data_IF_330675869788
#
_entry.id   IF_330675869788
#
_cell.length_a   1.000
_cell.length_b   1.000
_cell.length_c   1.000
_cell.angle_alpha   90.00
_cell.angle_beta   90.00
_cell.angle_gamma   90.00
#
_symmetry.space_group_name_H-M   'P 1'
#
loop_
_entity.id
_entity.type
_entity.pdbx_description
1 polymer ?
#
# COMPACT_ATOMS: atom_id res chain seq x y z
N UNK A 1 10.86 -9.72 -10.84
CA UNK A 1 11.52 -9.19 -10.23
C UNK A 1 10.68 -7.57 -9.33
N UNK A 2 10.48 -7.50 -7.64
CA UNK A 2 9.85 -6.78 -6.88
C UNK A 2 10.42 -5.64 -7.39
N UNK A 3 9.53 -4.45 -7.63
CA UNK A 3 9.92 -2.93 -7.72
C UNK A 3 9.17 -2.14 -6.68
N UNK A 4 9.52 -0.90 -6.11
CA UNK A 4 8.80 0.46 -5.50
C UNK A 4 9.07 1.52 -5.90
N UNK A 5 8.34 2.26 -6.91
CA UNK A 5 8.91 3.84 -7.44
C UNK A 5 7.53 5.01 -6.90
N UNK A 6 8.08 5.54 -6.84
CA UNK A 6 7.46 6.58 -6.28
C UNK A 6 7.73 7.93 -7.26
N UNK A 7 6.23 8.56 -7.76
CA UNK A 7 6.37 9.57 -8.83
C UNK A 7 5.48 10.18 -8.00
N UNK A 8 5.51 11.37 -6.96
CA UNK A 8 5.37 12.18 -7.01
C UNK A 8 4.43 11.89 -5.46
N UNK A 9 3.15 11.93 -5.54
CA UNK A 9 2.43 11.44 -4.47
C UNK A 9 2.01 9.94 -4.74
N UNK A 10 2.48 8.74 -5.46
CA UNK A 10 2.12 7.49 -5.97
C UNK A 10 3.37 6.52 -5.52
N UNK A 11 2.98 5.63 -5.25
CA UNK A 11 4.35 4.70 -4.92
C UNK A 11 3.85 2.98 -5.34
N UNK A 12 4.26 3.12 -6.92
CA UNK A 12 4.37 2.09 -7.34
C UNK A 12 4.76 1.14 -6.96
N UNK A 13 3.97 -0.24 -6.76
CA UNK A 13 4.78 -1.25 -6.26
C UNK A 13 4.41 -2.33 -7.43
N UNK A 14 5.46 -2.72 -7.76
CA UNK A 14 5.14 -4.05 -9.23
C UNK A 14 6.10 -5.46 -8.51
N UNK A 15 5.70 -6.60 -8.79
CA UNK A 15 5.71 -8.03 -8.54
C UNK A 15 5.55 -8.56 -7.29
N UNK A 16 5.50 -9.55 -6.43
CA UNK A 16 5.33 -9.91 -4.82
C UNK A 16 5.38 -8.91 -3.84
N UNK A 17 4.17 -8.42 -3.56
CA UNK A 17 4.39 -8.27 -2.00
C UNK A 17 4.17 -8.87 -0.78
N UNK A 18 5.55 -9.14 -0.73
CA UNK A 18 5.54 -10.72 0.49
C UNK A 18 6.45 -10.23 1.45
N UNK A 19 6.53 -10.94 3.02
CA UNK A 19 7.50 -10.53 3.31
C UNK A 19 9.38 -10.46 2.78
N UNK A 20 9.14 -11.20 2.51
CA UNK A 20 11.04 -11.23 1.61
C UNK A 20 10.84 -9.53 0.80
N UNK A 21 10.18 -9.25 0.40
CA UNK A 21 9.84 -7.67 -0.17
C UNK A 21 9.70 -6.45 0.36
N UNK A 22 9.35 -6.63 1.66
CA UNK A 22 8.97 -5.71 2.35
C UNK A 22 9.81 -4.81 2.82
N UNK A 23 10.86 -4.99 3.11
CA UNK A 23 12.12 -4.40 3.36
C UNK A 23 12.73 -3.21 2.79
N UNK A 24 12.14 -3.66 1.55
CA UNK A 24 13.00 -3.06 0.01
C UNK A 24 11.52 -1.73 -0.06
N UNK A 25 10.26 -2.06 0.79
CA UNK A 25 9.83 -0.65 0.80
C UNK A 25 9.97 0.67 1.38
N UNK A 26 10.34 -0.14 2.29
CA UNK A 26 10.75 1.04 3.65
C UNK A 26 11.45 2.37 3.50
N UNK A 27 11.73 2.57 2.76
CA UNK A 27 12.55 3.98 2.01
C UNK A 27 11.40 4.44 1.24
N UNK A 28 11.22 4.16 -0.02
CA UNK A 28 10.03 4.39 -0.33
C UNK A 28 8.99 5.04 0.17
N UNK A 29 8.10 3.67 1.18
CA UNK A 29 7.10 4.50 1.68
C UNK A 29 7.24 6.04 2.60
N UNK A 30 8.51 5.49 3.16
CA UNK A 30 8.79 6.73 3.88
C UNK A 30 8.80 8.28 3.41
N UNK A 31 9.47 8.02 2.13
CA UNK A 31 9.57 8.59 0.92
C UNK A 31 7.71 9.87 0.64
N UNK A 32 7.16 8.57 0.29
CA UNK A 32 5.36 8.99 0.00
C UNK A 32 4.81 10.06 1.17
N UNK A 33 5.09 9.17 3.01
CA UNK A 33 4.86 9.86 3.70
C UNK A 33 5.14 11.34 3.35
N UNK A 34 6.51 11.71 3.28
CA UNK A 34 7.20 12.84 3.60
C UNK A 34 6.44 13.93 2.28
N UNK A 35 6.05 13.55 1.26
CA UNK A 35 5.06 14.33 0.49
C UNK A 35 4.40 15.18 0.78
N UNK A 36 4.15 16.35 0.25
CA UNK A 36 3.32 17.29 0.64
C UNK A 36 1.89 17.61 0.31
N UNK A 37 1.69 16.54 -0.48
CA UNK A 37 0.40 16.39 -0.82
C UNK A 37 -0.86 15.81 0.15
N UNK A 38 -1.47 16.14 0.66
CA UNK A 38 -2.43 15.32 1.55
C UNK A 38 -3.03 14.10 1.01
N UNK A 39 -2.95 14.01 -0.10
CA UNK A 39 -3.94 12.62 -0.67
C UNK A 39 -2.82 11.54 -1.38
N UNK A 40 -1.76 10.63 -0.70
CA UNK A 40 -1.11 9.64 -0.91
C UNK A 40 -1.80 8.86 -1.86
N UNK A 41 -1.22 7.81 -2.33
CA UNK A 41 -1.64 7.16 -3.38
C UNK A 41 -0.37 5.58 -3.48
N UNK A 42 -1.31 3.91 -3.00
CA UNK A 42 -0.52 2.74 -3.42
C UNK A 42 -0.90 2.47 -4.87
N UNK A 43 -0.46 2.21 -5.21
CA UNK A 43 -0.63 1.36 -7.22
C UNK A 43 -0.24 -0.13 -7.01
N UNK A 44 -1.01 -0.62 -6.63
CA UNK A 44 -0.57 -2.41 -6.89
C UNK A 44 -1.40 -3.03 -8.28
N UNK A 45 -1.57 -1.91 -9.49
CA UNK A 45 -2.32 -2.78 -10.53
C UNK A 45 -1.05 -3.67 -11.33
N UNK A 46 0.08 -3.43 -11.02
CA UNK A 46 1.44 -3.91 -11.48
C UNK A 46 2.03 -5.59 -10.54
N UNK A 47 0.83 -5.78 -9.25
CA UNK A 47 1.73 -6.46 -8.62
C UNK A 47 1.38 -7.98 -8.68
N UNK A 48 1.82 -9.26 -8.35
CA UNK A 48 1.14 -10.06 -8.61
C UNK A 48 0.02 -10.40 -7.52
N UNK A 49 -0.90 -11.23 -7.83
CA UNK A 49 -2.11 -11.68 -7.12
C UNK A 49 -2.02 -11.84 -5.29
N UNK A 50 -0.90 -12.23 -5.06
CA UNK A 50 -0.32 -12.84 -3.85
C UNK A 50 -0.28 -11.55 -3.38
N UNK A 51 -0.85 -11.69 -1.86
CA UNK A 51 -0.31 -10.85 -0.89
C UNK A 51 -0.16 -11.45 0.33
N UNK A 52 1.21 -11.61 1.10
CA UNK A 52 0.81 -12.52 2.20
C UNK A 52 0.44 -11.24 3.47
N UNK A 53 0.71 -11.81 4.73
CA UNK A 53 -0.04 -11.28 6.32
C UNK A 53 1.09 -9.92 6.30
N UNK A 54 2.26 -10.00 6.17
CA UNK A 54 3.28 -9.11 6.15
C UNK A 54 3.25 -8.02 4.93
N UNK A 55 3.11 -8.32 4.02
CA UNK A 55 2.69 -7.35 3.06
C UNK A 55 1.35 -6.53 3.03
N UNK A 56 0.28 -7.37 3.25
CA UNK A 56 -1.02 -6.56 4.13
C UNK A 56 -0.90 -5.29 5.66
N UNK A 57 0.53 -6.24 6.18
CA UNK A 57 0.66 -5.36 7.42
C UNK A 57 1.76 -4.04 7.06
N UNK A 58 2.45 -4.46 6.12
CA UNK A 58 2.78 -2.78 5.34
C UNK A 58 1.62 -1.77 4.92
N UNK A 59 1.07 -2.42 3.97
CA UNK A 59 -0.18 -1.07 3.58
C UNK A 59 -1.00 -0.70 5.24
N UNK A 60 -0.99 -1.60 5.71
CA UNK A 60 -2.21 -0.89 7.00
C UNK A 60 -0.90 -0.49 8.06
N UNK A 61 0.36 -0.28 7.74
CA UNK A 61 1.37 0.64 8.99
C UNK A 61 1.32 2.44 7.97
N UNK A 62 1.46 1.49 6.69
CA UNK A 62 1.50 3.22 5.74
C UNK A 62 0.33 4.02 6.25
N UNK A 63 -1.26 3.40 6.00
CA UNK A 63 -2.16 3.90 5.82
C UNK A 63 -2.73 4.45 7.47
N UNK A 64 -1.86 3.99 8.34
CA UNK A 64 -2.60 4.49 9.58
C UNK A 64 -1.34 5.99 9.47
N UNK A 65 0.26 5.38 9.16
CA UNK A 65 0.97 6.76 9.27
C UNK A 65 0.34 7.88 8.62
N UNK A 66 -0.06 7.80 7.62
CA UNK A 66 -0.66 8.78 6.54
C UNK A 66 -1.92 9.41 7.52
N UNK A 67 -3.21 8.74 8.21
CA UNK A 67 -3.57 9.10 9.18
C UNK A 67 -3.39 10.07 10.02
N UNK A 68 -2.33 9.70 10.33
CA UNK A 68 -1.69 10.40 11.94
C UNK A 68 -0.63 11.38 11.05
N UNK A 69 -0.66 11.62 10.11
CA UNK A 69 -0.01 13.23 9.36
C UNK A 69 -1.41 14.01 8.85
N UNK A 70 -2.55 13.59 9.14
CA UNK A 70 -3.56 14.03 8.56
C UNK A 70 -3.69 13.70 6.80
N UNK A 71 -3.76 13.11 6.09
CA UNK A 71 -3.23 12.99 5.18
C UNK A 71 -4.20 11.78 4.67
N UNK A 72 -4.64 11.42 3.50
CA UNK A 72 -5.39 10.03 2.99
C UNK A 72 -4.84 9.08 2.32
N UNK A 73 -4.62 8.10 2.33
CA UNK A 73 -4.10 6.93 1.48
C UNK A 73 -4.83 6.04 0.94
N UNK A 74 -4.59 6.20 -0.48
CA UNK A 74 -5.94 5.59 -0.85
C UNK A 74 -4.82 4.52 -1.76
N UNK A 75 -5.55 3.05 -2.47
CA UNK A 75 -4.88 2.06 -2.78
C UNK A 75 -5.91 1.64 -3.71
N UNK A 76 -4.56 1.91 -4.85
CA UNK A 76 -5.37 1.75 -6.21
C UNK A 76 -4.60 0.18 -6.65
N UNK A 77 -5.51 -0.42 -7.91
CA UNK A 77 -5.53 -1.61 -8.90
C UNK A 77 -5.45 -2.58 -7.93
N UNK A 78 -6.09 -2.65 -7.22
CA UNK A 78 -6.55 -3.94 -6.06
C UNK A 78 -6.95 -4.60 -7.12
N UNK A 79 -6.82 -6.11 -6.71
CA UNK A 79 -7.44 -7.23 -7.61
C UNK A 79 -8.06 -7.72 -6.59
N UNK A 80 -9.30 -9.05 -7.42
CA UNK A 80 -9.94 -9.12 -6.76
C UNK A 80 -9.41 -10.39 -5.22
N UNK A 81 -8.60 -10.93 -6.07
CA UNK A 81 -7.61 -11.69 -4.99
C UNK A 81 -6.92 -11.52 -3.74
N UNK A 82 -6.33 -10.18 -4.14
CA UNK A 82 -5.84 -8.98 -3.17
C UNK A 82 -6.85 -8.73 -1.97
N UNK A 83 -7.71 -8.32 -2.63
CA UNK A 83 -9.21 -7.73 -1.59
C UNK A 83 -9.49 -9.00 -1.17
N UNK A 84 -9.84 -10.38 -1.14
CA UNK A 84 -10.05 -11.17 -0.33
C UNK A 84 -9.17 -11.41 0.20
N UNK A 85 -7.53 -11.61 0.35
CA UNK A 85 -6.57 -12.03 0.99
C UNK A 85 -6.91 -10.57 2.24
N UNK A 86 -6.55 -9.24 2.20
CA UNK A 86 -7.30 -8.20 2.63
C UNK A 86 -8.40 -8.78 3.90
N UNK A 87 -9.60 -8.60 2.89
CA UNK A 87 -10.70 -9.28 4.17
C UNK A 87 -10.68 -10.22 4.63
N UNK A 88 -9.99 -11.26 4.55
CA UNK A 88 -9.64 -12.89 5.24
C UNK A 88 -8.86 -12.11 6.35
N UNK A 89 -7.71 -11.49 6.57
CA UNK A 89 -6.72 -10.87 7.12
C UNK A 89 -7.90 -10.11 8.29
N UNK A 90 -8.45 -9.86 8.16
CA UNK A 90 -9.15 -8.74 8.79
C UNK A 90 -8.88 -7.56 8.89
N UNK A 91 -8.35 -6.93 7.36
CA UNK A 91 -7.59 -5.51 7.21
C UNK A 91 -8.97 -4.61 6.29
N UNK A 92 -9.59 -4.86 6.63
CA UNK A 92 -11.15 -4.63 5.40
C UNK A 92 -10.91 -2.97 5.52
N UNK A 93 -10.49 -2.21 6.70
CA UNK A 93 -10.76 -0.44 6.51
C UNK A 93 -9.98 0.13 5.03
N UNK A 94 -8.49 -1.28 5.00
CA UNK A 94 -8.00 -0.48 3.76
C UNK A 94 -8.50 -0.60 2.34
N UNK A 95 -9.76 -1.18 2.21
CA UNK A 95 -10.48 -1.38 1.17
C UNK A 95 -11.78 -0.22 1.08
N UNK A 96 -12.82 -0.35 2.20
CA UNK A 96 -13.97 0.46 2.87
C UNK A 96 -14.08 1.48 3.60
N UNK A 97 -12.62 1.64 3.75
CA UNK A 97 -12.52 3.05 4.61
C UNK A 97 -12.14 4.25 4.16
N UNK A 98 -12.19 4.18 2.40
CA UNK A 98 -11.12 4.88 1.67
C UNK A 98 -12.55 6.17 1.42
N UNK A 99 -12.02 7.42 1.39
CA UNK A 99 -13.48 8.42 1.57
C UNK A 99 -13.25 9.27 0.19
N UNK A 100 -14.47 9.20 -0.56
CA UNK A 100 -14.39 10.34 -1.98
C UNK A 100 -14.37 11.36 -2.21
#
# INVERSE_FOLDING_TARGET
MFKAELNDNVLALSGRLVSSNVPSTHQPGQRLLDQQSNELFIDLSQTDDVLDLVGIQFLAVLYRSAKGRGKQLKILGIQEIQKRSIEVAGFQFLIYDQPY
#
